data_IF_742438968929
#
_entry.id   IF_742438968929
#
_cell.length_a   1.000
_cell.length_b   1.000
_cell.length_c   1.000
_cell.angle_alpha   90.00
_cell.angle_beta   90.00
_cell.angle_gamma   90.00
#
_symmetry.space_group_name_H-M   'P 1'
#
loop_
_entity.id
_entity.type
_entity.pdbx_description
1 polymer ?
#
# COMPACT_ATOMS: atom_id res chain seq x y z
N UNK A 1 7.12 -11.03 24.66
CA UNK A 1 6.64 -12.30 24.35
C UNK A 1 5.62 -12.00 23.92
N UNK A 2 5.33 -13.03 22.64
CA UNK A 2 4.23 -13.70 21.58
C UNK A 2 3.48 -14.56 22.52
N UNK A 3 2.13 -14.36 22.67
CA UNK A 3 1.38 -15.28 23.25
C UNK A 3 0.44 -15.98 22.83
N UNK A 4 0.47 -17.18 22.12
CA UNK A 4 -0.67 -17.56 20.90
C UNK A 4 -1.97 -18.01 22.45
N UNK A 5 -2.85 -17.32 22.24
CA UNK A 5 -3.58 -17.50 22.87
C UNK A 5 -4.90 -18.40 22.50
N UNK A 6 -5.23 -19.76 22.46
CA UNK A 6 -6.12 -20.28 22.36
C UNK A 6 -7.39 -20.18 23.01
N UNK A 7 -8.06 -18.65 22.39
CA UNK A 7 -9.26 -18.73 23.05
C UNK A 7 -10.40 -18.52 21.32
N UNK A 8 -10.75 -19.45 21.57
CA UNK A 8 -11.96 -19.21 20.27
C UNK A 8 -12.85 -18.22 20.77
N UNK A 9 -12.68 -17.12 19.59
CA UNK A 9 -13.72 -16.35 19.17
C UNK A 9 -15.30 -16.76 19.18
N UNK A 10 -16.16 -16.42 19.29
CA UNK A 10 -17.91 -16.70 19.78
C UNK A 10 -18.14 -16.87 17.84
N UNK A 11 -19.14 -17.68 17.83
CA UNK A 11 -19.47 -17.81 16.62
C UNK A 11 -20.14 -16.52 15.89
N UNK A 12 -19.51 -16.34 14.40
CA UNK A 12 -20.30 -15.53 13.96
C UNK A 12 -21.74 -15.71 13.71
N UNK A 13 -22.81 -14.96 13.88
CA UNK A 13 -24.21 -15.28 13.02
C UNK A 13 -23.90 -15.19 11.89
N UNK A 14 -24.48 -16.32 10.50
CA UNK A 14 -24.76 -15.72 9.52
C UNK A 14 -25.18 -15.09 8.54
N UNK A 15 -24.84 -14.06 7.95
CA UNK A 15 -26.05 -13.36 7.36
C UNK A 15 -26.39 -13.57 5.82
N UNK A 16 -26.71 -14.53 4.95
CA UNK A 16 -27.14 -15.31 4.37
C UNK A 16 -28.18 -15.80 3.83
N UNK A 17 -29.52 -15.34 4.01
CA UNK A 17 -30.67 -15.82 3.36
C UNK A 17 -30.75 -16.65 2.10
N UNK A 18 -29.96 -17.45 1.57
CA UNK A 18 -30.15 -18.27 0.87
C UNK A 18 -29.53 -19.97 0.84
N UNK A 19 -29.28 -20.28 1.59
CA UNK A 19 -28.70 -21.89 1.49
C UNK A 19 -29.73 -23.35 2.03
N UNK A 20 -30.33 -23.55 1.22
CA UNK A 20 -30.99 -24.80 1.36
C UNK A 20 -30.18 -26.60 1.06
N UNK A 21 -29.89 -27.07 2.07
CA UNK A 21 -29.71 -28.13 2.03
C UNK A 21 -29.69 -29.04 1.33
N UNK A 22 -28.61 -29.69 0.77
CA UNK A 22 -28.46 -31.55 0.63
C UNK A 22 -27.14 -31.96 0.86
N UNK A 23 -26.86 -32.88 1.48
CA UNK A 23 -25.69 -34.05 1.41
C UNK A 23 -26.53 -35.48 1.86
N UNK A 24 -25.67 -36.42 1.37
CA UNK A 24 -24.65 -37.46 1.79
C UNK A 24 -23.24 -37.51 0.91
N UNK A 25 -22.25 -38.14 0.87
CA UNK A 25 -22.16 -39.14 2.20
C UNK A 25 -20.89 -39.52 1.61
N UNK A 26 -19.76 -40.60 2.55
CA UNK A 26 -18.67 -40.91 3.00
C UNK A 26 -18.42 -42.61 2.13
N UNK A 27 -17.40 -42.58 1.55
CA UNK A 27 -16.39 -43.93 1.78
C UNK A 27 -14.99 -43.69 1.40
N UNK A 28 -13.68 -43.31 1.88
CA UNK A 28 -12.49 -44.10 2.26
C UNK A 28 -11.74 -44.28 0.68
N UNK A 29 -10.51 -44.26 1.22
CA UNK A 29 -9.11 -44.70 0.67
C UNK A 29 -8.24 -44.66 -0.97
N UNK A 30 -7.19 -43.87 -0.43
CA UNK A 30 -5.74 -44.20 -0.87
C UNK A 30 -5.20 -44.23 -2.36
N UNK A 31 -3.92 -43.28 -2.11
CA UNK A 31 -2.35 -43.58 -3.30
C UNK A 31 -1.89 -43.16 -4.45
N UNK A 32 -1.34 -42.05 -4.36
CA UNK A 32 -0.16 -41.76 -4.97
C UNK A 32 0.21 -41.58 -6.46
N UNK A 33 0.72 -40.67 -7.18
CA UNK A 33 1.63 -40.60 -8.28
C UNK A 33 0.95 -40.01 -9.54
N UNK A 34 1.40 -38.82 -9.65
CA UNK A 34 2.08 -38.29 -11.21
C UNK A 34 1.67 -37.70 -11.89
N UNK A 35 1.95 -36.82 -12.57
CA UNK A 35 2.25 -36.19 -14.14
C UNK A 35 1.19 -36.16 -14.76
N UNK A 36 1.29 -34.35 -15.24
CA UNK A 36 0.82 -33.93 -16.16
C UNK A 36 -0.21 -34.18 -17.40
N UNK A 37 -1.28 -33.88 -17.90
CA UNK A 37 -0.98 -32.76 -19.59
C UNK A 37 -2.08 -31.94 -19.49
N UNK A 38 -2.57 -31.08 -20.30
CA UNK A 38 -3.69 -31.18 -21.13
C UNK A 38 -4.48 -31.43 -21.84
N UNK A 39 -5.79 -31.28 -21.69
CA UNK A 39 -6.74 -30.88 -22.68
C UNK A 39 -7.79 -29.88 -22.64
N UNK A 40 -8.52 -29.66 -23.86
CA UNK A 40 -9.51 -28.53 -23.43
C UNK A 40 -10.94 -29.26 -24.10
N UNK A 41 -11.75 -28.82 -24.17
CA UNK A 41 -13.17 -28.80 -24.39
C UNK A 41 -14.06 -29.88 -24.56
N UNK A 42 -14.87 -29.92 -24.01
CA UNK A 42 -16.54 -30.41 -24.82
C UNK A 42 -17.44 -29.61 -24.34
N UNK A 43 -18.66 -29.13 -25.03
CA UNK A 43 -19.56 -28.58 -24.81
C UNK A 43 -20.66 -29.53 -25.46
N UNK A 44 -22.16 -29.24 -24.60
CA UNK A 44 -23.45 -30.03 -25.16
C UNK A 44 -23.60 -31.57 -24.23
N UNK A 45 -24.95 -30.94 -23.82
CA UNK A 45 -25.89 -31.43 -24.40
C UNK A 45 -27.51 -31.41 -22.79
N UNK A 46 -28.65 -30.98 -23.68
CA UNK A 46 -29.56 -30.40 -23.33
C UNK A 46 -30.37 -31.90 -23.26
N UNK A 47 -31.89 -31.84 -23.01
CA UNK A 47 -33.40 -32.76 -23.24
C UNK A 47 -33.90 -31.41 -22.89
N UNK A 48 -34.78 -31.23 -23.65
CA UNK A 48 -36.37 -30.88 -23.13
C UNK A 48 -37.25 -31.95 -23.02
N UNK A 49 -38.36 -32.06 -22.31
CA UNK A 49 -39.30 -32.40 -22.52
C UNK A 49 -40.47 -31.44 -21.93
N UNK A 50 -41.74 -31.57 -23.15
CA UNK A 50 -43.14 -30.84 -22.54
C UNK A 50 -43.71 -31.97 -22.32
N UNK A 51 -45.15 -31.69 -21.29
CA UNK A 51 -46.28 -32.53 -20.99
C UNK A 51 -47.20 -31.25 -20.64
N UNK A 52 -48.72 -31.21 -20.63
CA UNK A 52 -49.27 -30.45 -20.00
C UNK A 52 -50.65 -31.34 -19.76
N UNK A 53 -51.68 -30.84 -18.70
CA UNK A 53 -52.89 -30.89 -18.75
C UNK A 53 -53.37 -30.83 -17.15
N UNK A 54 -54.36 -29.77 -16.37
CA UNK A 54 -55.68 -30.03 -16.45
C UNK A 54 -56.20 -30.74 -15.04
N UNK A 55 -56.98 -30.27 -14.53
CA UNK A 55 -58.17 -29.87 -14.35
C UNK A 55 -57.92 -29.33 -12.70
N UNK A 56 -58.44 -27.54 -12.23
CA UNK A 56 -59.56 -27.17 -11.34
C UNK A 56 -59.55 -27.48 -10.05
N UNK A 57 -60.01 -26.05 -9.09
CA UNK A 57 -59.95 -26.01 -7.82
C UNK A 57 -60.85 -25.98 -6.69
N UNK A 58 -59.87 -25.97 -5.18
CA UNK A 58 -60.85 -25.79 -4.20
C UNK A 58 -61.07 -24.35 -4.11
N UNK A 59 -62.26 -24.25 -3.15
CA UNK A 59 -62.53 -23.20 -2.47
C UNK A 59 -62.35 -22.87 -1.60
N UNK A 60 -62.29 -21.25 -1.05
CA UNK A 60 -61.71 -20.69 0.24
C UNK A 60 -62.00 -20.95 1.59
N UNK A 61 -61.83 -20.88 2.57
CA UNK A 61 -62.52 -21.39 4.35
C UNK A 61 -62.83 -19.68 4.38
N UNK A 62 -63.77 -18.86 4.68
CA UNK A 62 -63.74 -17.67 5.29
C UNK A 62 -63.92 -17.84 7.18
N UNK A 63 -62.60 -17.84 7.61
CA UNK A 63 -62.87 -16.84 8.95
C UNK A 63 -61.63 -16.91 9.44
N UNK A 64 -60.58 -15.86 9.16
CA UNK A 64 -59.48 -15.28 9.61
C UNK A 64 -59.46 -13.92 9.32
N UNK A 65 -59.10 -13.44 10.71
CA UNK A 65 -58.94 -11.44 10.67
C UNK A 65 -57.53 -11.26 10.33
N UNK A 66 -57.53 -10.89 9.67
CA UNK A 66 -55.91 -10.39 9.83
C UNK A 66 -55.42 -9.35 10.61
N UNK A 67 -54.53 -9.08 11.28
CA UNK A 67 -54.17 -7.92 11.66
C UNK A 67 -53.64 -6.96 10.99
N UNK A 68 -54.16 -5.45 11.15
CA UNK A 68 -53.43 -4.71 9.91
C UNK A 68 -52.45 -4.30 10.21
N UNK A 69 -51.14 -4.70 9.15
CA UNK A 69 -49.62 -4.65 9.38
C UNK A 69 -49.64 -3.01 9.35
N UNK A 70 -49.17 -2.60 10.28
CA UNK A 70 -48.49 -1.25 10.71
C UNK A 70 -47.18 -0.89 8.95
N UNK A 71 -46.98 -0.01 8.77
CA UNK A 71 -45.77 -0.05 7.76
C UNK A 71 -44.59 0.08 8.53
N UNK A 72 -43.58 -0.95 7.73
CA UNK A 72 -42.52 -0.53 8.99
C UNK A 72 -41.88 0.84 9.36
N UNK A 73 -41.22 1.36 10.21
CA UNK A 73 -40.68 2.07 9.92
C UNK A 73 -39.53 2.52 9.11
N UNK A 74 -40.04 3.61 8.55
CA UNK A 74 -38.63 4.17 7.67
C UNK A 74 -37.36 4.44 8.77
N UNK A 75 -36.42 3.18 8.48
CA UNK A 75 -34.76 3.35 9.28
C UNK A 75 -34.13 4.39 8.43
N UNK A 76 -34.52 5.42 7.95
CA UNK A 76 -33.54 6.33 7.17
C UNK A 76 -33.03 7.18 8.06
N UNK A 77 -32.02 6.63 9.46
CA UNK A 77 -30.91 6.83 10.23
C UNK A 77 -30.52 7.32 9.19
N UNK A 78 -29.47 9.09 9.48
CA UNK A 78 -28.77 8.89 8.15
C UNK A 78 -27.95 8.50 8.58
N UNK A 79 -26.97 8.38 7.05
CA UNK A 79 -26.23 7.65 6.95
C UNK A 79 -24.81 8.09 7.69
N UNK A 80 -24.06 7.92 8.49
CA UNK A 80 -22.81 8.49 9.38
C UNK A 80 -21.42 8.38 8.13
N UNK A 81 -21.19 9.47 8.05
CA UNK A 81 -19.97 9.94 7.06
C UNK A 81 -18.75 9.14 7.48
N UNK A 82 -19.14 8.15 6.36
CA UNK A 82 -17.33 7.09 7.22
C UNK A 82 -16.13 8.30 6.86
N UNK A 83 -15.58 8.44 8.06
CA UNK A 83 -14.26 8.60 8.16
C UNK A 83 -13.01 7.89 7.84
N UNK A 84 -11.85 7.96 6.91
CA UNK A 84 -10.90 7.59 6.71
C UNK A 84 -9.69 7.44 7.66
N UNK A 85 -9.03 6.39 8.45
CA UNK A 85 -8.12 6.71 9.01
C UNK A 85 -7.07 6.24 8.81
N UNK A 86 -7.05 4.91 7.25
CA UNK A 86 -5.55 4.66 6.89
C UNK A 86 -5.59 4.57 5.38
N UNK A 87 -4.68 4.81 4.71
CA UNK A 87 -4.55 4.57 3.04
C UNK A 87 -3.26 3.62 3.13
N UNK A 88 -3.40 2.41 2.31
CA UNK A 88 -2.09 1.79 1.74
C UNK A 88 -2.13 1.52 0.58
N UNK A 89 -1.33 1.43 -0.19
CA UNK A 89 -1.15 0.78 -1.25
C UNK A 89 -0.53 -0.90 -1.47
N UNK A 90 -0.84 -1.87 -1.42
CA UNK A 90 -0.31 -2.87 -1.47
C UNK A 90 1.67 -2.76 -2.48
N UNK A 91 1.94 -4.14 -2.09
CA UNK A 91 3.38 -4.02 -2.28
C UNK A 91 3.99 -3.74 -3.80
N UNK A 92 2.40 -4.34 -4.96
CA UNK A 92 2.91 -4.10 -6.35
C UNK A 92 2.25 -2.70 -6.84
N UNK A 93 1.77 -2.09 -5.73
CA UNK A 93 0.73 -1.04 -6.47
C UNK A 93 -0.31 -1.11 -7.26
N UNK A 94 -0.99 -2.11 -7.30
CA UNK A 94 -2.30 -2.82 -8.31
C UNK A 94 -3.10 -2.79 -7.13
N UNK A 95 -3.21 -2.54 -6.18
CA UNK A 95 -4.36 -2.65 -5.12
C UNK A 95 -4.11 -1.11 -4.27
N UNK A 96 -5.17 -0.86 -3.59
CA UNK A 96 -4.94 -0.47 -2.16
C UNK A 96 -6.06 -0.55 -1.10
N UNK A 97 -5.67 -0.52 0.00
CA UNK A 97 -6.22 -0.72 1.61
C UNK A 97 -6.75 0.29 2.11
N UNK A 98 -8.07 0.84 2.15
CA UNK A 98 -8.51 1.55 3.35
C UNK A 98 -9.30 1.25 4.28
N UNK A 99 -8.68 1.68 5.73
CA UNK A 99 -9.32 1.24 7.04
C UNK A 99 -9.97 2.35 7.37
N UNK A 100 -11.21 2.45 7.70
CA UNK A 100 -12.20 3.43 8.14
C UNK A 100 -12.53 2.84 10.03
N UNK A 101 -13.35 4.40 10.23
CA UNK A 101 -13.78 4.26 11.92
C UNK A 101 -14.96 2.94 11.87
N UNK A 102 -15.34 2.22 10.94
CA UNK A 102 -16.14 1.23 11.15
C UNK A 102 -15.54 0.27 10.21
N UNK A 103 -14.48 -0.09 10.08
CA UNK A 103 -13.83 -1.21 9.25
C UNK A 103 -12.69 -1.10 8.03
N UNK A 104 -12.63 -1.78 7.00
CA UNK A 104 -11.59 -2.17 6.18
C UNK A 104 -12.47 -2.07 4.63
N UNK A 105 -11.83 -1.67 3.34
CA UNK A 105 -12.49 -1.82 2.37
C UNK A 105 -11.10 -2.02 1.29
N UNK A 106 -11.18 -2.81 0.33
CA UNK A 106 -10.00 -3.11 -0.27
C UNK A 106 -9.95 -2.97 -2.09
N UNK A 107 -9.12 -2.02 -2.65
CA UNK A 107 -9.61 -1.77 -4.08
C UNK A 107 -8.83 -2.22 -4.65
N UNK A 108 -9.08 -2.73 -6.18
CA UNK A 108 -7.85 -2.53 -7.33
C UNK A 108 -7.82 -1.38 -7.93
N UNK A 109 -6.31 -1.22 -8.70
CA UNK A 109 -6.28 0.32 -8.72
C UNK A 109 -6.39 0.06 -10.31
N UNK A 110 -6.98 -1.06 -11.26
CA UNK A 110 -6.82 -0.95 -12.34
C UNK A 110 -7.23 -1.95 -13.37
N UNK A 111 -8.68 -2.10 -13.70
CA UNK A 111 -9.53 -0.56 -13.65
C UNK A 111 -10.08 -0.99 -12.10
N UNK A 112 -10.52 0.65 -11.85
CA UNK A 112 -10.81 0.44 -10.60
C UNK A 112 -12.05 0.30 -9.87
N UNK A 113 -11.88 -1.15 -8.76
CA UNK A 113 -13.14 -1.11 -8.48
C UNK A 113 -12.81 -1.33 -7.07
N UNK A 114 -13.90 -1.78 -6.15
CA UNK A 114 -13.87 -2.21 -4.81
C UNK A 114 -13.56 -3.38 -5.09
N UNK A 115 -13.19 -4.76 -4.32
CA UNK A 115 -12.86 -5.92 -4.69
C UNK A 115 -13.94 -6.28 -3.55
N UNK A 116 -13.79 -6.06 -2.12
CA UNK A 116 -14.08 -6.36 -1.28
C UNK A 116 -14.51 -5.35 -0.18
N UNK A 117 -15.29 -5.52 0.78
CA UNK A 117 -15.39 -4.50 2.22
C UNK A 117 -15.35 -5.61 3.71
N UNK A 118 -15.46 -5.43 4.34
CA UNK A 118 -15.84 -5.47 6.05
C UNK A 118 -16.18 -4.49 6.55
N UNK A 119 -17.14 -4.12 7.03
CA UNK A 119 -17.99 -3.30 8.11
C UNK A 119 -18.03 -4.18 9.06
N UNK A 120 -18.32 -3.64 10.41
CA UNK A 120 -18.36 -4.01 11.74
C UNK A 120 -19.97 -3.61 12.39
N UNK A 121 -20.71 -4.63 12.52
CA UNK A 121 -21.60 -4.59 12.77
C UNK A 121 -22.26 -3.30 14.26
N UNK A 122 -21.22 -2.69 15.01
CA UNK A 122 -21.57 -2.09 16.52
C UNK A 122 -21.89 -0.81 16.43
N UNK A 123 -21.81 -0.12 15.31
CA UNK A 123 -21.54 1.36 14.87
C UNK A 123 -19.89 2.07 15.55
N UNK A 124 -19.27 1.51 15.41
CA UNK A 124 -17.55 1.78 15.87
C UNK A 124 -16.96 0.44 15.20
N UNK A 125 -15.85 -0.24 15.44
CA UNK A 125 -15.46 -1.39 14.79
C UNK A 125 -14.05 -0.55 14.13
N UNK A 126 -13.38 0.72 14.66
CA UNK A 126 -12.24 1.15 13.47
C UNK A 126 -11.15 0.84 13.38
N UNK A 127 -10.44 0.38 12.23
CA UNK A 127 -8.99 0.06 11.90
C UNK A 127 -8.32 0.83 11.30
N UNK A 128 -7.04 1.13 12.61
CA UNK A 128 -6.43 2.36 12.30
C UNK A 128 -5.07 1.91 11.14
N UNK A 129 -4.65 0.53 11.26
CA UNK A 129 -3.53 0.37 10.06
C UNK A 129 -4.35 -1.06 9.30
N UNK A 130 -4.42 -1.02 7.98
CA UNK A 130 -4.57 -2.15 7.42
C UNK A 130 -3.55 -2.67 6.53
N UNK A 131 -3.18 -3.38 6.38
CA UNK A 131 -1.87 -3.65 5.28
C UNK A 131 -1.99 -5.06 4.57
N UNK A 132 -2.05 -4.95 3.09
CA UNK A 132 -2.22 -6.28 2.53
C UNK A 132 -0.79 -7.18 2.44
N UNK A 133 -1.24 -8.40 1.81
CA UNK A 133 -0.22 -9.31 1.07
C UNK A 133 -0.24 -9.28 -0.23
N UNK A 134 0.62 -8.29 -0.95
CA UNK A 134 0.08 -8.51 -2.35
C UNK A 134 -1.41 -8.35 -2.44
N UNK A 135 -1.50 -9.41 -3.37
CA UNK A 135 -3.20 -9.87 -3.44
C UNK A 135 -4.06 -10.89 -3.05
N UNK A 136 -2.89 -11.62 -1.95
CA UNK A 136 -3.62 -12.23 -0.66
C UNK A 136 -4.70 -12.45 -0.44
N UNK A 137 -5.50 -13.73 0.14
CA UNK A 137 -6.27 -12.99 1.34
C UNK A 137 -6.21 -12.99 2.98
N UNK A 138 -4.60 -13.01 2.98
CA UNK A 138 -4.31 -12.24 4.01
C UNK A 138 -3.80 -10.84 4.55
N UNK A 139 -4.15 -10.34 5.49
CA UNK A 139 -3.79 -8.87 6.20
C UNK A 139 -4.05 -8.66 7.45
N UNK A 140 -2.87 -7.87 7.49
CA UNK A 140 -2.94 -7.31 9.01
C UNK A 140 -3.31 -6.12 9.40
N UNK A 141 -3.92 -6.53 10.41
CA UNK A 141 -4.99 -5.23 10.97
C UNK A 141 -4.15 -4.22 12.74
N UNK A 142 -4.44 -3.68 12.80
CA UNK A 142 -4.49 -2.81 14.19
C UNK A 142 -6.26 -1.75 13.98
N UNK A 143 -6.50 -1.95 15.43
CA UNK A 143 -7.34 -1.18 15.80
C UNK A 143 -7.08 0.42 15.78
N UNK A 144 -8.17 1.83 15.63
CA UNK A 144 -7.53 2.91 15.53
C UNK A 144 -9.20 3.48 15.33
N UNK A 145 -9.08 4.85 15.99
CA UNK A 145 -10.01 6.05 15.87
C UNK A 145 -10.54 6.30 17.14
N UNK A 146 -11.98 6.80 17.11
CA UNK A 146 -12.36 6.74 18.64
C UNK A 146 -12.82 5.52 19.35
N UNK A 147 -13.65 4.63 18.12
CA UNK A 147 -13.74 3.03 19.11
C UNK A 147 -12.87 2.08 18.33
N UNK A 148 -11.70 1.44 18.34
CA UNK A 148 -11.03 0.55 17.70
C UNK A 148 -11.93 -1.13 17.39
N UNK A 149 -11.57 -1.18 16.83
CA UNK A 149 -12.36 -3.09 16.86
C UNK A 149 -11.29 -4.15 17.43
N UNK A 150 -10.15 -3.29 17.26
CA UNK A 150 -8.86 -4.56 18.37
C UNK A 150 -8.44 -3.09 18.96
N UNK A 151 -7.30 -3.98 20.64
CA UNK A 151 -6.61 -3.01 20.64
C UNK A 151 -5.56 -2.26 19.94
N UNK A 152 -5.18 -1.07 19.96
CA UNK A 152 -4.30 -0.04 19.13
C UNK A 152 -2.72 -1.14 18.97
N UNK A 153 -2.58 -1.88 20.44
CA UNK A 153 -1.17 -2.09 20.59
C UNK A 153 -1.04 -3.68 20.44
N UNK A 154 -2.15 -4.32 19.61
CA UNK A 154 -2.30 -5.68 18.86
C UNK A 154 -2.26 -5.74 17.76
N UNK A 155 -1.35 -6.66 16.63
CA UNK A 155 -1.71 -6.65 15.19
C UNK A 155 -2.33 -7.69 15.08
N UNK A 156 -3.02 -7.48 14.18
CA UNK A 156 -3.99 -8.80 14.34
C UNK A 156 -3.72 -9.27 12.90
N UNK A 157 -3.67 -10.84 12.63
CA UNK A 157 -3.31 -11.28 11.24
C UNK A 157 -4.59 -11.98 10.80
N UNK A 158 -5.50 -11.11 9.99
CA UNK A 158 -6.54 -11.67 9.26
C UNK A 158 -6.40 -12.71 7.86
N UNK A 159 -7.50 -13.60 7.90
CA UNK A 159 -7.44 -14.41 6.60
C UNK A 159 -9.07 -14.42 6.24
N UNK A 160 -9.16 -13.14 5.09
CA UNK A 160 -10.34 -12.86 4.61
C UNK A 160 -11.17 -13.70 4.21
N UNK A 161 -10.50 -14.66 3.23
CA UNK A 161 -11.46 -15.82 2.79
C UNK A 161 -11.87 -16.86 4.06
N UNK A 162 -11.60 -16.56 5.07
CA UNK A 162 -11.92 -17.01 6.48
C UNK A 162 -12.49 -16.47 7.21
N UNK A 163 -13.06 -15.00 6.86
CA UNK A 163 -13.14 -13.88 7.72
C UNK A 163 -13.12 -13.93 9.27
N UNK A 164 -11.51 -14.65 9.73
CA UNK A 164 -11.59 -14.38 11.19
C UNK A 164 -9.75 -13.86 11.19
N UNK A 165 -9.69 -13.79 12.41
CA UNK A 165 -8.09 -13.72 12.67
C UNK A 165 -7.96 -14.66 12.96
N UNK A 166 -6.15 -15.22 12.33
CA UNK A 166 -5.83 -16.33 12.88
C UNK A 166 -3.97 -16.75 13.35
N UNK A 167 -4.32 -15.33 13.71
CA UNK A 167 -3.09 -14.80 14.75
C UNK A 167 -3.62 -13.61 14.67
N UNK A 168 -2.11 -13.44 16.48
CA UNK A 168 -2.21 -12.20 16.93
C UNK A 168 -0.83 -11.67 17.42
N UNK A 169 0.00 -10.70 17.66
CA UNK A 169 0.83 -10.30 17.84
C UNK A 169 0.95 -8.61 19.30
N UNK A 170 1.20 -9.18 20.06
CA UNK A 170 0.76 -8.37 21.61
C UNK A 170 2.19 -7.45 21.62
N UNK A 171 1.83 -5.96 21.87
CA UNK A 171 2.77 -5.57 22.29
C UNK A 171 2.76 -4.57 23.38
N UNK A 172 3.61 -3.84 23.94
CA UNK A 172 3.35 -2.53 25.27
C UNK A 172 3.24 -1.51 24.81
N UNK A 173 2.82 -1.15 23.67
CA UNK A 173 2.20 -0.18 23.74
C UNK A 173 2.22 0.14 21.62
N UNK A 174 1.26 0.62 21.58
CA UNK A 174 0.87 1.21 20.17
C UNK A 174 1.76 0.82 19.12
N UNK A 175 0.77 -0.20 18.14
CA UNK A 175 1.79 -0.34 17.00
C UNK A 175 1.14 0.54 16.46
N UNK A 176 2.75 1.69 15.49
CA UNK A 176 2.47 2.92 14.46
C UNK A 176 2.44 1.97 12.95
N UNK A 177 3.00 1.16 12.94
CA UNK A 177 2.63 0.72 11.10
C UNK A 177 3.34 -0.92 11.48
N UNK A 178 2.92 -1.41 10.23
CA UNK A 178 3.07 -2.80 10.37
C UNK A 178 3.38 -2.67 8.64
N UNK A 179 4.50 -3.62 8.19
CA UNK A 179 5.01 -3.92 6.97
C UNK A 179 4.97 -5.52 6.97
N UNK A 180 4.32 -5.46 5.52
CA UNK A 180 4.21 -7.36 5.23
C UNK A 180 5.23 -7.15 4.09
N UNK A 181 5.80 -8.53 4.20
CA UNK A 181 6.49 -9.67 3.28
C UNK A 181 6.00 -11.06 2.91
N UNK A 182 6.67 -11.83 1.97
CA UNK A 182 6.00 -13.36 1.73
C UNK A 182 6.53 -14.33 3.43
N UNK A 183 7.62 -13.72 3.56
CA UNK A 183 8.45 -14.21 4.42
C UNK A 183 8.75 -13.75 5.37
N UNK A 184 8.37 -12.14 6.02
CA UNK A 184 8.52 -11.41 7.26
C UNK A 184 7.22 -10.31 7.64
N UNK A 185 7.08 -10.46 9.05
CA UNK A 185 5.86 -9.16 9.25
C UNK A 185 6.84 -8.28 10.47
N UNK A 186 6.63 -6.95 10.20
CA UNK A 186 7.22 -5.85 10.39
C UNK A 186 6.49 -5.14 11.29
N UNK A 187 6.86 -4.78 13.16
CA UNK A 187 5.69 -3.94 13.32
C UNK A 187 6.74 -2.57 13.96
N UNK A 188 6.43 -1.68 13.85
CA UNK A 188 6.85 -0.51 13.99
C UNK A 188 6.28 -0.06 15.49
N UNK A 189 6.93 0.17 16.56
CA UNK A 189 6.24 0.87 17.48
C UNK A 189 7.28 1.91 17.71
N UNK A 190 6.63 2.91 18.63
CA UNK A 190 7.13 4.52 18.39
C UNK A 190 8.57 4.26 19.00
N UNK A 191 9.60 3.62 19.50
CA UNK A 191 11.02 3.51 19.37
C UNK A 191 11.82 2.05 19.12
N UNK A 192 11.09 1.21 18.71
CA UNK A 192 11.32 -0.37 18.67
C UNK A 192 10.79 -0.60 17.16
N UNK A 193 11.39 -1.54 16.53
CA UNK A 193 11.03 -2.09 15.08
C UNK A 193 10.76 -3.79 15.70
N UNK A 194 10.30 -4.71 15.59
CA UNK A 194 10.15 -5.84 15.78
C UNK A 194 9.72 -6.55 14.74
N UNK A 195 10.72 -7.66 14.13
CA UNK A 195 10.69 -8.53 12.79
C UNK A 195 10.72 -10.05 12.99
N UNK A 196 9.75 -10.00 12.89
CA UNK A 196 8.96 -11.40 13.12
C UNK A 196 9.44 -12.56 11.53
N UNK A 197 9.50 -13.52 11.64
CA UNK A 197 9.00 -14.70 10.14
C UNK A 197 7.58 -15.01 10.18
N UNK A 198 7.42 -15.09 8.96
CA UNK A 198 5.75 -14.71 8.82
C UNK A 198 5.59 -16.18 8.95
N UNK A 199 5.66 -17.56 8.72
CA UNK A 199 5.27 -18.60 8.80
C UNK A 199 4.78 -18.70 10.02
N UNK A 200 5.72 -18.80 11.21
CA UNK A 200 5.45 -19.48 12.62
C UNK A 200 5.85 -18.59 13.69
N UNK A 201 5.43 -17.16 13.10
CA UNK A 201 5.24 -15.73 14.26
C UNK A 201 6.67 -16.21 15.28
N UNK A 202 7.66 -16.07 15.22
CA UNK A 202 8.97 -16.36 15.97
C UNK A 202 9.93 -15.07 15.64
N UNK A 203 10.27 -13.90 16.71
CA UNK A 203 10.82 -12.89 16.60
C UNK A 203 12.02 -13.18 16.42
N UNK A 204 12.59 -12.64 15.53
CA UNK A 204 14.09 -12.60 14.41
C UNK A 204 14.97 -11.61 15.13
N UNK A 205 14.10 -10.30 15.00
CA UNK A 205 15.56 -8.92 15.37
C UNK A 205 14.45 -8.07 15.73
N UNK A 206 14.53 -7.27 17.09
CA UNK A 206 14.64 -6.40 17.69
C UNK A 206 14.97 -5.58 17.36
N UNK A 207 15.11 -4.19 17.01
CA UNK A 207 16.05 -3.03 16.40
C UNK A 207 15.34 -1.56 17.40
N UNK A 208 16.15 -0.73 17.74
CA UNK A 208 15.54 0.24 18.44
C UNK A 208 15.81 1.26 17.86
N UNK A 209 15.31 2.40 17.81
CA UNK A 209 15.08 3.63 17.05
C UNK A 209 15.40 4.82 17.65
N UNK A 210 15.29 6.38 16.81
CA UNK A 210 14.98 7.70 17.87
C UNK A 210 13.31 7.43 17.39
N UNK A 211 12.51 8.36 18.47
CA UNK A 211 11.22 8.52 18.10
C UNK A 211 10.84 8.24 16.81
N UNK A 212 9.47 7.81 17.03
CA UNK A 212 9.16 7.67 15.21
C UNK A 212 7.78 7.00 15.46
N UNK A 213 6.85 8.81 15.50
CA UNK A 213 5.50 8.47 15.93
C UNK A 213 4.73 8.36 14.51
N UNK A 214 5.62 8.50 13.53
CA UNK A 214 4.89 8.47 11.75
C UNK A 214 5.00 6.65 11.59
N UNK A 215 5.36 5.55 12.13
CA UNK A 215 5.58 4.60 12.17
C UNK A 215 6.72 4.46 10.95
N UNK A 216 7.70 5.20 10.31
CA UNK A 216 8.28 5.22 9.38
C UNK A 216 9.06 3.53 9.10
N UNK A 217 8.53 2.48 8.11
CA UNK A 217 9.72 1.71 7.87
C UNK A 217 9.15 1.59 6.56
N UNK A 218 10.13 0.95 5.76
CA UNK A 218 9.92 0.32 4.26
C UNK A 218 11.08 -0.82 4.35
N UNK A 219 10.63 -1.52 3.27
CA UNK A 219 11.15 -2.87 2.81
C UNK A 219 11.18 -3.48 2.07
N UNK A 220 12.17 -4.06 0.92
CA UNK A 220 12.29 -4.23 -0.36
C UNK A 220 11.25 -5.54 0.01
N UNK A 221 10.62 -5.76 -1.56
CA UNK A 221 9.40 -6.80 -1.63
C UNK A 221 9.78 -7.88 -3.00
N UNK A 222 10.90 -7.87 -3.74
CA UNK A 222 11.62 -8.80 -4.49
C UNK A 222 12.36 -9.54 -3.57
N UNK A 223 11.96 -11.22 -4.87
CA UNK A 223 12.43 -12.44 -4.18
C UNK A 223 13.67 -12.65 -3.56
N UNK A 224 14.43 -11.55 -3.51
CA UNK A 224 16.03 -11.62 -2.88
C UNK A 224 15.73 -11.19 -1.78
N UNK A 225 16.80 -11.37 -0.70
CA UNK A 225 16.49 -11.18 0.32
C UNK A 225 16.20 -10.11 0.84
N UNK A 226 15.78 -9.40 2.10
CA UNK A 226 15.27 -8.79 3.09
C UNK A 226 16.22 -7.92 2.83
N UNK A 227 16.03 -6.56 2.32
CA UNK A 227 16.34 -5.49 2.96
C UNK A 227 15.37 -4.25 3.28
N UNK A 228 16.06 -3.73 4.65
CA UNK A 228 14.92 -3.01 5.05
C UNK A 228 15.60 -1.06 5.58
N UNK A 229 14.55 -0.67 5.96
CA UNK A 229 14.64 0.90 6.38
C UNK A 229 14.05 1.86 7.55
N UNK A 230 14.81 1.94 8.43
CA UNK A 230 14.24 2.92 9.62
C UNK A 230 14.91 3.93 10.02
N UNK A 231 14.29 5.13 10.89
CA UNK A 231 15.18 5.92 11.42
C UNK A 231 15.99 5.32 12.15
N UNK A 232 17.36 6.11 12.01
CA UNK A 232 18.80 5.30 12.97
C UNK A 232 18.25 5.98 14.36
N UNK A 233 19.57 6.37 15.11
CA UNK A 233 19.63 6.49 16.60
C UNK A 233 19.53 8.25 16.70
N UNK A 234 19.95 8.74 15.70
CA UNK A 234 20.20 10.18 15.58
C UNK A 234 19.25 11.02 14.51
N UNK A 235 19.27 11.85 14.71
CA UNK A 235 18.52 12.98 14.09
C UNK A 235 18.31 13.12 12.45
N UNK A 236 17.95 12.75 11.24
CA UNK A 236 18.22 12.54 9.97
C UNK A 236 18.78 11.49 9.98
N UNK A 237 19.49 10.54 10.96
CA UNK A 237 19.93 9.23 10.01
C UNK A 237 18.71 8.47 9.71
N UNK A 238 19.02 7.29 8.55
CA UNK A 238 18.76 6.30 8.28
C UNK A 238 19.23 4.78 8.83
N UNK A 239 18.71 4.00 9.21
CA UNK A 239 19.33 3.20 9.55
C UNK A 239 19.06 1.90 8.44
N UNK A 240 19.71 1.31 7.71
CA UNK A 240 19.56 0.34 6.71
C UNK A 240 20.04 -1.07 6.95
N UNK A 241 19.05 -2.02 7.00
CA UNK A 241 19.70 -3.54 7.21
C UNK A 241 19.49 -4.93 5.73
N UNK A 242 20.83 -5.28 5.86
CA UNK A 242 21.11 -5.92 4.33
C UNK A 242 21.02 -7.87 5.16
N UNK A 243 19.30 -8.26 5.26
CA UNK A 243 19.82 -9.58 5.94
C UNK A 243 20.33 -10.55 5.28
N UNK A 244 20.69 -10.22 3.88
CA UNK A 244 21.66 -11.45 3.33
C UNK A 244 23.15 -11.09 3.92
N UNK A 245 23.72 -10.19 3.69
CA UNK A 245 24.97 -10.35 3.89
C UNK A 245 25.48 -9.97 5.72
N UNK A 246 24.22 -9.93 6.51
CA UNK A 246 23.72 -9.06 7.70
C UNK A 246 25.06 -7.82 8.12
N UNK A 247 24.75 -7.21 7.02
CA UNK A 247 25.35 -6.14 7.33
C UNK A 247 24.52 -4.91 7.42
N UNK A 248 24.70 -3.78 8.54
CA UNK A 248 24.23 -2.97 8.80
C UNK A 248 24.51 -1.35 7.89
N UNK A 249 23.48 -0.01 7.93
CA UNK A 249 24.74 0.82 7.26
C UNK A 249 23.75 1.96 7.67
N UNK A 250 25.03 3.20 8.49
CA UNK A 250 23.90 4.39 8.51
C UNK A 250 24.25 5.40 7.96
N UNK A 251 23.31 6.39 7.55
CA UNK A 251 23.27 7.06 6.34
C UNK A 251 22.71 8.34 7.04
N UNK A 252 23.51 9.45 7.14
CA UNK A 252 23.15 10.72 8.12
C UNK A 252 22.61 11.70 6.60
N UNK A 253 21.40 11.19 6.57
CA UNK A 253 20.78 11.34 4.86
C UNK A 253 19.91 13.11 5.03
N UNK A 254 20.14 13.98 6.38
CA UNK A 254 19.62 14.89 6.72
C UNK A 254 20.09 15.68 7.96
N UNK A 255 20.07 16.58 7.66
CA UNK A 255 20.62 17.57 9.43
C UNK A 255 19.22 17.81 10.41
N UNK A 256 18.02 17.58 9.62
CA UNK A 256 16.44 17.62 10.86
C UNK A 256 16.09 16.12 10.42
N UNK A 257 15.04 15.84 10.87
CA UNK A 257 14.32 14.95 11.28
C UNK A 257 14.01 14.22 10.01
N UNK A 258 13.94 12.60 9.54
CA UNK A 258 13.56 12.21 8.42
C UNK A 258 11.90 12.26 9.04
N UNK A 259 11.56 12.49 7.96
CA UNK A 259 9.94 12.91 7.85
C UNK A 259 9.15 11.40 6.86
N UNK A 260 9.96 11.11 5.74
CA UNK A 260 9.66 10.04 5.22
C UNK A 260 10.15 9.29 3.88
N UNK A 261 10.59 8.20 3.86
CA UNK A 261 11.49 7.46 2.70
C UNK A 261 10.90 6.11 2.19
N UNK A 262 11.26 5.86 0.97
CA UNK A 262 10.85 4.99 0.21
C UNK A 262 11.97 4.16 -0.12
N UNK A 263 11.59 3.01 -0.82
CA UNK A 263 12.73 1.86 -1.18
C UNK A 263 12.03 1.59 -2.35
N UNK A 264 13.37 1.14 -3.19
CA UNK A 264 12.80 -0.14 -4.77
C UNK A 264 12.44 -1.21 -4.13
N UNK A 265 11.96 -2.31 -5.10
CA UNK A 265 11.46 -3.31 -4.94
C UNK A 265 12.93 -4.05 -4.36
N UNK A 266 13.32 -3.95 -5.39
CA UNK A 266 14.66 -5.26 -4.99
C UNK A 266 15.98 -4.04 -3.59
N UNK A 267 15.23 -3.03 -3.45
CA UNK A 267 15.89 -2.70 -1.74
C UNK A 267 17.65 -1.81 -2.29
N UNK A 268 18.10 -1.50 -3.64
CA UNK A 268 18.90 -1.00 -3.97
C UNK A 268 18.97 0.62 -3.82
N UNK A 269 17.82 1.07 -4.21
CA UNK A 269 18.14 2.29 -3.62
C UNK A 269 16.71 2.96 -3.19
N UNK A 270 17.34 4.73 -1.95
CA UNK A 270 16.60 5.09 -0.96
C UNK A 270 16.33 5.94 -1.18
N UNK A 271 15.12 6.55 -0.99
CA UNK A 271 14.90 8.04 -1.33
C UNK A 271 14.62 8.80 -0.29
N UNK A 272 15.04 9.76 0.53
CA UNK A 272 14.76 10.21 1.99
C UNK A 272 14.00 12.16 1.56
N UNK A 273 13.04 11.91 2.88
CA UNK A 273 12.67 13.24 3.26
C UNK A 273 13.00 13.78 4.20
N UNK A 274 13.07 14.84 5.02
CA UNK A 274 13.18 15.34 6.03
C UNK A 274 11.93 16.61 6.41
N UNK A 275 11.88 16.61 7.70
CA UNK A 275 10.69 17.77 8.26
C UNK A 275 11.40 18.87 7.31
N UNK A 276 12.25 19.40 7.02
CA UNK A 276 12.67 20.49 5.78
C UNK A 276 11.73 20.41 4.79
N UNK A 277 11.61 19.51 3.99
CA UNK A 277 10.90 18.76 2.65
C UNK A 277 11.33 19.75 1.71
N UNK A 278 12.26 20.34 1.90
CA UNK A 278 12.24 21.04 0.35
C UNK A 278 13.58 20.54 -0.56
N UNK A 279 14.04 19.04 0.00
CA UNK A 279 15.15 18.59 -0.93
C UNK A 279 14.16 16.88 -0.88
N UNK A 280 14.26 15.63 -1.67
CA UNK A 280 14.80 14.95 -1.36
C UNK A 280 15.56 14.31 -2.32
N UNK A 281 16.23 13.30 -1.12
CA UNK A 281 17.73 12.91 -1.72
C UNK A 281 17.61 10.94 -2.17
N UNK A 282 18.39 10.56 -3.02
CA UNK A 282 18.31 9.61 -3.47
C UNK A 282 19.71 8.88 -3.22
N UNK A 283 19.85 7.50 -2.65
CA UNK A 283 20.83 7.02 -2.20
C UNK A 283 21.03 5.40 -2.70
N UNK A 284 22.35 4.78 -3.14
CA UNK A 284 22.81 3.57 -2.66
C UNK A 284 22.64 3.11 -1.47
N UNK A 285 21.77 1.77 -1.33
CA UNK A 285 21.52 1.11 -0.38
C UNK A 285 22.75 0.22 0.35
N UNK A 286 23.72 0.04 -0.89
CA UNK A 286 24.75 -0.92 -0.37
C UNK A 286 25.54 -0.59 0.06
N UNK A 287 26.32 0.34 -0.28
CA UNK A 287 27.63 1.86 0.33
C UNK A 287 27.34 2.89 1.21
N UNK A 288 25.69 3.48 0.46
CA UNK A 288 24.98 4.56 0.82
C UNK A 288 25.51 5.87 0.56
N UNK A 289 25.81 5.41 -0.34
CA UNK A 289 26.76 6.91 -1.26
C UNK A 289 25.30 7.34 -1.89
N UNK A 290 25.62 8.67 -1.93
CA UNK A 290 24.29 10.26 -2.33
C UNK A 290 24.49 9.76 -4.12
N UNK A 291 23.43 9.75 -4.82
CA UNK A 291 23.17 9.40 -5.97
C UNK A 291 22.90 10.85 -6.53
N UNK A 292 21.54 11.04 -6.07
CA UNK A 292 21.13 11.88 -6.89
C UNK A 292 20.37 13.25 -5.57
N UNK A 293 20.27 14.43 -5.58
CA UNK A 293 19.35 15.41 -4.89
C UNK A 293 18.08 16.28 -6.10
N UNK A 294 16.70 15.85 -5.59
CA UNK A 294 16.11 16.52 -6.13
C UNK A 294 15.48 17.73 -5.55
N UNK A 295 14.95 18.87 -5.90
CA UNK A 295 14.24 20.00 -5.11
C UNK A 295 12.92 20.17 -5.41
N UNK A 296 12.22 20.13 -4.34
CA UNK A 296 10.67 20.18 -4.27
C UNK A 296 10.27 21.36 -4.55
N UNK A 297 10.68 22.36 -3.75
CA UNK A 297 10.50 23.71 -3.63
C UNK A 297 11.37 24.51 -3.08
N UNK A 298 11.30 26.20 -2.72
CA UNK A 298 12.17 26.26 -2.02
C UNK A 298 11.35 26.69 -0.60
N UNK A 299 10.20 26.90 -0.04
CA UNK A 299 9.37 26.65 0.76
C UNK A 299 9.54 24.93 1.50
N UNK A 300 9.15 25.38 3.14
CA UNK A 300 9.30 24.27 3.97
C UNK A 300 8.01 23.80 3.74
N UNK A 301 7.88 22.42 3.35
CA UNK A 301 6.66 21.37 3.28
C UNK A 301 6.68 20.29 3.84
N UNK A 302 5.25 19.77 4.28
CA UNK A 302 5.67 18.57 5.14
C UNK A 302 5.21 17.32 3.85
N UNK A 303 6.28 16.44 3.58
CA UNK A 303 6.20 15.18 2.75
C UNK A 303 5.51 14.51 3.54
N UNK A 304 4.51 13.76 2.65
CA UNK A 304 3.21 12.88 2.72
C UNK A 304 3.96 11.48 2.11
N UNK A 305 4.37 11.07 0.51
CA UNK A 305 4.78 10.37 0.04
C UNK A 305 6.05 10.54 -0.66
N UNK A 306 6.36 9.22 -0.94
CA UNK A 306 7.92 9.25 -1.72
C UNK A 306 7.48 7.74 -2.32
N UNK A 307 7.11 7.84 -3.93
CA UNK A 307 7.50 6.40 -4.37
C UNK A 307 8.01 6.34 -5.84
N UNK A 308 9.05 5.20 -6.04
CA UNK A 308 9.80 4.79 -7.61
C UNK A 308 8.79 4.83 -7.94
N UNK A 309 9.26 4.79 -9.85
CA UNK A 309 9.05 3.95 -10.62
C UNK A 309 9.60 2.07 -10.26
N UNK A 310 8.61 1.54 -11.45
CA UNK A 310 8.91 0.06 -11.10
C UNK A 310 10.35 0.22 -11.65
N UNK A 311 10.76 0.94 -13.06
CA UNK A 311 12.07 1.34 -13.43
C UNK A 311 13.18 1.61 -12.79
N UNK A 312 13.09 2.33 -11.66
CA UNK A 312 13.89 3.47 -10.93
C UNK A 312 14.32 4.95 -11.67
N UNK A 313 13.81 5.02 -12.54
CA UNK A 313 13.51 6.26 -13.66
C UNK A 313 13.09 7.14 -12.97
N UNK A 314 11.79 7.09 -12.32
CA UNK A 314 11.26 7.85 -11.93
C UNK A 314 11.12 7.79 -10.41
N UNK A 315 10.63 9.11 -9.81
CA UNK A 315 10.61 9.52 -8.37
C UNK A 315 9.07 10.28 -8.17
N UNK A 316 7.75 10.08 -7.38
CA UNK A 316 6.95 10.64 -6.92
C UNK A 316 7.14 11.15 -5.74
N UNK A 317 6.10 12.30 -5.83
CA UNK A 317 6.64 13.57 -4.19
C UNK A 317 5.07 14.00 -3.96
N UNK A 318 4.31 13.57 -3.03
CA UNK A 318 3.13 14.43 -2.48
C UNK A 318 3.40 14.89 -1.03
N UNK A 319 3.07 16.28 -1.20
CA UNK A 319 3.21 17.06 0.58
C UNK A 319 1.68 18.39 0.82
N UNK A 320 1.96 18.68 1.99
CA UNK A 320 0.81 19.94 2.02
C UNK A 320 0.98 20.81 1.18
N UNK A 321 1.38 20.65 0.35
CA UNK A 321 1.82 22.16 -0.95
C UNK A 321 0.58 22.09 -1.83
N UNK A 322 -0.72 21.03 -1.73
CA UNK A 322 -1.69 20.67 -2.97
C UNK A 322 -0.81 19.92 -4.32
N UNK A 323 0.42 19.75 -4.26
CA UNK A 323 1.08 19.26 -5.79
C UNK A 323 2.08 17.65 -5.13
N UNK A 324 1.27 17.12 -6.12
CA UNK A 324 2.29 16.04 -6.35
C UNK A 324 3.38 16.84 -7.95
N UNK A 325 4.66 15.99 -7.57
CA UNK A 325 5.40 16.11 -8.14
C UNK A 325 6.00 14.57 -8.71
N UNK A 326 6.16 14.77 -10.15
CA UNK A 326 7.32 13.74 -10.74
C UNK A 326 9.13 14.19 -11.07
N UNK A 327 9.85 13.32 -10.58
CA UNK A 327 11.55 14.08 -10.69
C UNK A 327 12.10 12.65 -12.13
N UNK A 328 12.47 12.89 -13.14
CA UNK A 328 13.40 12.24 -13.42
C UNK A 328 14.95 11.74 -12.52
N UNK A 329 14.85 10.14 -12.73
CA UNK A 329 16.53 9.93 -11.85
C UNK A 329 17.26 8.95 -12.71
N UNK A 330 18.55 10.14 -12.68
CA UNK A 330 19.57 10.27 -13.76
C UNK A 330 20.54 8.81 -13.44
N UNK A 331 19.97 7.95 -12.68
CA UNK A 331 20.59 6.75 -12.19
C UNK A 331 20.86 5.76 -12.63
N UNK A 332 22.06 5.37 -12.71
CA UNK A 332 22.52 4.17 -13.67
C UNK A 332 22.69 3.05 -12.63
N UNK A 333 21.64 1.89 -13.19
CA UNK A 333 21.72 0.64 -11.52
C UNK A 333 22.79 -0.26 -12.08
N UNK A 334 23.79 0.25 -12.76
CA UNK A 334 24.75 -0.81 -13.19
C UNK A 334 26.45 -0.40 -13.03
N UNK A 335 26.91 0.90 -12.23
CA UNK A 335 27.81 1.48 -12.14
C UNK A 335 28.16 1.04 -10.48
N UNK A 336 28.81 -0.10 -10.29
CA UNK A 336 30.01 0.03 -8.91
C UNK A 336 30.66 1.13 -8.60
N UNK A 337 30.75 1.92 -7.59
CA UNK A 337 31.82 3.15 -7.43
C UNK A 337 33.30 2.44 -7.75
N UNK A 338 33.54 3.26 -9.21
CA UNK A 338 35.02 2.81 -9.49
C UNK A 338 35.68 4.22 -9.12
N UNK A 339 36.62 3.94 -8.37
CA UNK A 339 37.91 4.94 -8.27
C UNK A 339 38.39 5.53 -9.57
N UNK A 340 38.03 6.38 -9.96
CA UNK A 340 38.66 7.25 -10.99
C UNK A 340 40.14 7.37 -10.19
N UNK A 341 41.28 6.90 -10.09
CA UNK A 341 42.45 7.42 -10.63
C UNK A 341 42.52 7.64 -11.55
N UNK A 342 43.36 8.56 -11.42
CA UNK A 342 43.34 9.16 -13.08
C UNK A 342 44.23 8.38 -14.34
N UNK A 343 43.99 8.38 -15.56
CA UNK A 343 44.94 8.29 -16.10
C UNK A 343 44.33 9.33 -17.83
N UNK A 344 45.28 9.69 -18.73
CA UNK A 344 44.90 10.25 -19.90
C UNK A 344 44.76 9.76 -21.44
N UNK A 345 44.29 10.34 -22.36
CA UNK A 345 44.09 11.05 -23.31
C UNK A 345 43.38 9.08 -24.49
N UNK A 346 42.70 9.25 -25.62
CA UNK A 346 42.70 10.06 -26.32
C UNK A 346 41.49 10.63 -27.06
N UNK A 347 41.40 11.15 -28.42
CA UNK A 347 40.36 11.91 -28.73
C UNK A 347 39.66 11.28 -30.24
N UNK A 348 38.57 10.75 -30.45
CA UNK A 348 37.92 10.83 -31.32
C UNK A 348 36.73 10.21 -31.25
N UNK A 349 35.63 10.88 -31.34
CA UNK A 349 34.25 10.46 -32.26
C UNK A 349 33.44 11.62 -31.45
N UNK A 350 33.10 12.65 -31.70
CA UNK A 350 32.59 13.23 -31.46
C UNK A 350 30.74 13.32 -32.49
N UNK A 351 29.93 12.90 -31.98
CA UNK A 351 28.24 13.37 -32.98
C UNK A 351 27.63 13.97 -32.00
N UNK A 352 27.47 15.34 -32.90
CA UNK A 352 26.43 16.06 -32.24
C UNK A 352 24.91 15.87 -32.17
N UNK A 353 24.76 16.19 -30.72
CA UNK A 353 22.95 16.99 -30.93
C UNK A 353 23.05 18.34 -29.83
N UNK A 354 22.57 18.94 -30.29
CA UNK A 354 22.18 20.34 -30.04
C UNK A 354 21.85 20.06 -28.20
N UNK A 355 22.72 21.20 -27.34
CA UNK A 355 22.24 21.14 -25.79
C UNK A 355 21.91 22.38 -25.74
N UNK A 356 20.94 22.85 -25.32
CA UNK A 356 20.72 24.77 -25.49
C UNK A 356 21.59 24.80 -23.99
N UNK A 357 22.73 25.16 -24.11
CA UNK A 357 23.67 26.07 -22.70
C UNK A 357 23.53 27.52 -23.07
N UNK A 358 23.03 27.48 -21.64
CA UNK A 358 23.21 28.96 -20.94
C UNK A 358 24.51 28.69 -19.86
N UNK A 359 25.77 28.59 -20.84
CA UNK A 359 26.76 28.58 -19.59
C UNK A 359 27.11 30.06 -19.41
N UNK A 360 26.71 30.82 -18.79
CA UNK A 360 27.49 32.04 -17.72
C UNK A 360 27.69 31.70 -16.37
N UNK A 361 28.89 31.97 -15.92
CA UNK A 361 29.31 32.22 -14.64
C UNK A 361 29.44 31.30 -13.76
N UNK A 362 31.16 30.38 -14.41
CA UNK A 362 31.59 29.73 -13.52
C UNK A 362 32.82 30.74 -12.52
N UNK A 363 32.32 30.26 -11.22
CA UNK A 363 33.08 30.82 -10.07
C UNK A 363 32.61 30.54 -8.87
N UNK A 364 33.44 29.17 -8.15
CA UNK A 364 33.38 28.96 -7.00
C UNK A 364 31.81 28.34 -6.21
N UNK A 365 31.39 27.69 -6.57
CA UNK A 365 29.82 27.08 -5.90
C UNK A 365 29.99 25.94 -6.10
N UNK A 366 30.10 24.93 -4.84
CA UNK A 366 29.86 23.94 -4.68
C UNK A 366 29.21 23.11 -5.71
N UNK A 367 29.56 21.43 -6.36
CA UNK A 367 29.02 21.46 -7.42
C UNK A 367 26.94 20.72 -6.30
N UNK A 368 26.82 20.61 -5.11
CA UNK A 368 25.84 20.28 -4.41
C UNK A 368 24.83 21.21 -5.29
N UNK A 369 24.98 22.42 -5.86
CA UNK A 369 24.04 23.60 -6.50
C UNK A 369 23.12 23.58 -7.34
N UNK A 370 23.62 22.50 -8.61
CA UNK A 370 22.87 21.93 -9.88
C UNK A 370 21.11 21.50 -9.36
N UNK A 371 20.60 21.82 -8.50
CA UNK A 371 19.10 21.35 -8.04
C UNK A 371 18.20 21.21 -9.17
N UNK A 372 18.29 19.56 -9.95
CA UNK A 372 17.14 19.18 -10.44
C UNK A 372 15.74 19.15 -10.08
N UNK A 373 15.02 20.33 -10.83
CA UNK A 373 13.22 20.28 -10.53
C UNK A 373 12.59 19.42 -11.12
N UNK A 374 11.43 19.16 -10.57
CA UNK A 374 10.00 18.27 -11.11
C UNK A 374 9.91 18.66 -12.81
N UNK A 375 10.25 16.96 -13.97
CA UNK A 375 9.59 17.01 -15.01
C UNK A 375 8.22 17.41 -14.85
N UNK A 376 7.58 16.68 -14.12
CA UNK A 376 6.36 16.95 -13.90
C UNK A 376 4.92 16.94 -12.87
N UNK A 377 3.79 17.88 -13.18
CA UNK A 377 3.16 18.18 -11.86
C UNK A 377 1.56 17.75 -11.32
N UNK A 378 0.90 18.01 -10.86
CA UNK A 378 -0.42 17.55 -10.75
C UNK A 378 -0.49 18.39 -9.13
N UNK A 379 -1.85 19.17 -9.37
CA UNK A 379 -2.72 20.36 -8.46
C UNK A 379 -3.39 19.07 -8.03
N UNK A 380 -3.75 19.58 -6.49
CA UNK A 380 -4.82 18.75 -5.67
C UNK A 380 -5.28 19.46 -4.48
N UNK A 381 -6.02 19.45 -3.66
CA UNK A 381 -7.27 20.18 -3.30
C UNK A 381 -6.15 19.99 -2.02
N UNK A 382 -5.68 21.64 -1.46
CA UNK A 382 -4.96 21.30 -0.15
C UNK A 382 -5.49 21.40 0.78
N UNK A 383 -4.67 20.94 2.37
CA UNK A 383 -5.23 20.37 3.50
C UNK A 383 -5.73 18.80 3.69
N UNK A 384 -5.38 18.09 2.02
CA UNK A 384 -5.55 16.83 2.57
C UNK A 384 -4.27 15.74 2.38
N UNK A 385 -4.12 14.78 2.89
CA UNK A 385 -3.60 14.16 2.96
C UNK A 385 -3.00 13.13 2.04
N UNK A 386 -2.12 13.30 1.00
CA UNK A 386 -2.47 12.20 -0.25
C UNK A 386 -0.83 11.56 -0.42
N UNK A 387 -0.93 10.00 -0.45
CA UNK A 387 -0.44 8.90 -0.95
C UNK A 387 0.09 9.17 -2.46
N UNK A 388 0.89 8.41 -3.12
CA UNK A 388 1.56 8.21 -4.49
C UNK A 388 1.64 6.93 -4.74
N UNK A 389 1.70 6.56 -5.46
CA UNK A 389 2.16 5.61 -6.34
C UNK A 389 2.51 5.60 -8.03
N UNK A 390 3.19 4.81 -8.68
CA UNK A 390 3.39 4.54 -10.23
C UNK A 390 2.22 3.52 -10.70
N UNK A 391 1.37 3.83 -11.47
CA UNK A 391 0.30 2.96 -12.33
C UNK A 391 1.24 2.16 -13.28
N UNK A 392 0.38 0.81 -13.31
CA UNK A 392 0.67 -0.07 -14.40
C UNK A 392 0.89 0.12 -15.49
N UNK A 393 0.24 1.43 -15.75
CA UNK A 393 0.26 1.80 -17.23
C UNK A 393 1.00 2.85 -17.23
N UNK A 394 1.56 2.87 -18.59
CA UNK A 394 2.85 3.37 -18.76
C UNK A 394 2.83 5.24 -18.59
N UNK A 395 3.79 5.62 -18.02
CA UNK A 395 4.05 6.94 -17.33
C UNK A 395 2.41 7.18 -17.04
N UNK A 396 2.02 6.64 -15.93
CA UNK A 396 0.85 6.99 -15.06
C UNK A 396 1.48 7.06 -13.48
N UNK A 397 0.52 8.14 -12.53
CA UNK A 397 0.62 8.10 -11.02
C UNK A 397 -0.91 7.83 -10.64
N UNK A 398 -0.80 6.97 -9.43
CA UNK A 398 -1.88 7.04 -8.90
C UNK A 398 -1.62 7.76 -7.49
N UNK A 399 -2.70 8.10 -7.13
CA UNK A 399 -3.10 9.10 -5.66
C UNK A 399 -4.72 9.22 -4.91
N UNK A 400 -4.11 8.74 -3.98
CA UNK A 400 -4.97 8.47 -3.19
C UNK A 400 -5.42 9.61 -2.02
N UNK A 401 -6.37 10.03 -1.62
CA UNK A 401 -6.60 11.04 -0.40
C UNK A 401 -7.40 10.42 0.82
N UNK A 402 -6.78 11.03 1.70
CA UNK A 402 -7.91 10.98 3.13
C UNK A 402 -8.99 11.57 3.02
N UNK A 403 -9.34 12.42 1.79
CA UNK A 403 -10.93 13.02 1.49
C UNK A 403 -11.29 11.89 0.59
N UNK A 404 -10.85 10.79 0.10
CA UNK A 404 -11.68 9.36 -0.13
C UNK A 404 -11.47 9.54 -1.78
N UNK A 405 -10.53 10.55 -1.99
CA UNK A 405 -10.59 10.88 -3.39
C UNK A 405 -9.27 9.67 -4.37
N UNK A 406 -9.57 9.01 -5.14
CA UNK A 406 -8.67 8.37 -6.20
C UNK A 406 -8.28 9.28 -7.72
N UNK A 407 -7.28 9.43 -8.04
CA UNK A 407 -6.75 9.94 -9.15
C UNK A 407 -5.91 8.74 -9.94
N UNK A 408 -5.88 9.05 -11.40
CA UNK A 408 -4.77 8.52 -12.33
C UNK A 408 -4.72 9.60 -13.47
N UNK A 409 -3.16 10.19 -13.35
CA UNK A 409 -2.67 11.11 -13.79
C UNK A 409 -1.49 10.47 -15.05
N UNK A 410 -1.42 11.44 -15.99
CA UNK A 410 -0.58 10.77 -16.82
C UNK A 410 0.11 11.99 -16.85
N UNK A 411 2.03 11.28 -16.92
CA UNK A 411 2.69 12.39 -17.20
C UNK A 411 3.54 12.60 -18.55
N UNK A 412 4.04 13.48 -19.31
CA UNK A 412 4.66 13.54 -20.45
C UNK A 412 5.97 13.37 -20.46
N UNK A 413 6.86 12.35 -20.13
CA UNK A 413 8.37 12.06 -20.02
C UNK A 413 9.18 12.80 -20.82
N UNK A 414 8.62 13.56 -21.88
CA UNK A 414 9.82 14.09 -22.58
C UNK A 414 9.65 15.75 -22.60
N UNK A 415 8.82 16.31 -22.52
CA UNK A 415 7.92 17.41 -22.24
C UNK A 415 8.02 18.21 -21.00
N UNK A 416 7.63 16.99 -19.92
CA UNK A 416 6.87 17.11 -18.23
C UNK A 416 5.67 18.39 -18.38
N UNK A 417 5.45 19.20 -17.46
CA UNK A 417 4.71 20.39 -17.33
C UNK A 417 3.37 19.53 -16.25
N UNK A 418 2.51 19.70 -16.66
CA UNK A 418 0.57 19.47 -15.76
C UNK A 418 0.51 18.33 -16.40
N UNK A 419 0.21 17.16 -15.29
CA UNK A 419 -0.16 16.29 -15.59
C UNK A 419 -1.53 16.06 -16.43
N UNK A 420 -2.06 15.12 -16.83
CA UNK A 420 -3.43 15.07 -17.65
C UNK A 420 -4.00 14.47 -16.61
N UNK A 421 -5.30 14.47 -15.96
CA UNK A 421 -6.12 13.32 -15.31
C UNK A 421 -6.66 12.54 -16.19
N UNK A 422 -6.41 11.07 -16.10
CA UNK A 422 -7.24 10.09 -16.98
C UNK A 422 -8.36 9.71 -16.28
N UNK A 423 -8.33 9.71 -14.80
CA UNK A 423 -9.50 9.25 -14.12
C UNK A 423 -9.79 9.73 -12.86
N UNK A 424 -10.83 9.71 -11.88
CA UNK A 424 -11.20 10.04 -10.99
C UNK A 424 -12.06 9.89 -10.52
N UNK A 425 -11.95 9.13 -8.70
CA UNK A 425 -13.31 8.83 -8.10
C UNK A 425 -13.23 9.38 -6.92
N UNK A 426 -14.22 9.32 -6.16
CA UNK A 426 -14.33 9.19 -4.58
C UNK A 426 -14.92 8.32 -3.97
N UNK A 427 -14.42 7.03 -3.34
CA UNK A 427 -14.52 5.65 -3.46
C UNK A 427 -15.48 5.94 -1.64
N UNK A 428 -15.28 7.02 -1.30
CA UNK A 428 -16.10 7.21 -0.30
C UNK A 428 -18.00 7.65 -0.32
N UNK A 429 -18.13 7.86 -1.31
CA UNK A 429 -18.81 8.95 -2.10
C UNK A 429 -19.96 7.55 -2.85
N UNK A 430 -21.03 7.24 -2.68
CA UNK A 430 -21.85 6.39 -3.56
C UNK A 430 -21.54 7.63 -4.94
N UNK A 431 -21.23 6.72 -6.23
CA UNK A 431 -21.71 7.37 -6.86
C UNK A 431 -23.56 7.78 -7.45
N UNK A 432 -23.71 8.73 -7.34
CA UNK A 432 -25.40 9.00 -7.66
C UNK A 432 -25.39 8.15 -8.58
N UNK A 433 -26.90 7.38 -8.46
CA UNK A 433 -27.46 6.74 -9.42
C UNK A 433 -28.71 7.62 -9.61
N UNK A 434 -28.56 8.47 -11.55
CA UNK A 434 -29.23 9.22 -12.06
C UNK A 434 -30.25 8.55 -12.55
#
# INVERSE_FOLDING_TARGET
>A
MATLSAYSSPAWPNPNPNATLLSPSQEDTESLDSQSQSYDSLSSMMPQDHLADQLSPAKPNPNYHAPVSSPPPDSTSPLVPVSLLHLSFNQDFGCFAAGTDHGFRIYNCDPFREIFRRDFDRGGGGIGVVEMLFRCNILALVGGGSDPQYPPNKVMIWDDHQSRCIGELSFRSEVRSVKLRRDRIIVVLEQKIFVYNFADLKLLHQIETIANPKGLCAVSQGAGSLVMVCPGLQKGQVRVEHYASKRTKFIMAHDSRIACFALTQDGQLLATASTKGTLVRIFNTADGTLLQEVRRGADRAEIYSLAFSSTAQWLAVSSDKGTVHVFSLKINPGSPGTDKSGNTTDPNNAVTSPTSSLSFFKGVLPKYFSSEWSVAQFRLVEGSHYIVAFGHQKNTVVILGLDGSFYRCQFDPVNGGEMTQLEYHNFLKPEAAF
#
